data_IF_512905801681
#
_entry.id   IF_512905801681
#
_cell.length_a   1.000
_cell.length_b   1.000
_cell.length_c   1.000
_cell.angle_alpha   90.00
_cell.angle_beta   90.00
_cell.angle_gamma   90.00
#
_symmetry.space_group_name_H-M   'P 1'
#
loop_
_entity.id
_entity.type
_entity.pdbx_description
1 polymer ?
#
# COMPACT_ATOMS: atom_id res chain seq x y z
N UNK A 1 -15.96 1.49 -1.90
CA UNK A 1 -16.64 1.56 -3.01
C UNK A 1 -18.25 2.52 -2.50
N UNK A 2 -18.68 2.97 -1.87
CA UNK A 2 -19.90 4.04 -1.66
C UNK A 2 -18.73 5.70 -2.20
N UNK A 3 -18.08 5.96 -1.66
CA UNK A 3 -17.40 7.45 -2.12
C UNK A 3 -16.89 7.32 -3.65
N UNK A 4 -16.54 5.83 -4.44
CA UNK A 4 -16.57 5.90 -5.94
C UNK A 4 -17.64 6.52 -6.83
N UNK A 5 -19.01 5.84 -6.20
CA UNK A 5 -20.27 6.12 -6.42
C UNK A 5 -20.93 7.08 -6.30
N UNK A 6 -20.72 7.96 -5.29
CA UNK A 6 -20.84 9.27 -5.28
C UNK A 6 -20.19 10.29 -5.82
N UNK A 7 -18.76 9.95 -6.04
CA UNK A 7 -18.36 10.96 -7.25
C UNK A 7 -18.48 10.86 -8.82
N UNK A 8 -19.51 9.58 -8.84
CA UNK A 8 -20.04 9.45 -10.54
C UNK A 8 -21.31 9.74 -10.02
N UNK A 9 -22.25 10.05 -9.21
CA UNK A 9 -23.53 10.76 -9.06
C UNK A 9 -23.01 11.73 -9.27
N UNK A 10 -22.58 12.74 -8.70
CA UNK A 10 -22.10 14.19 -8.86
C UNK A 10 -21.48 14.05 -9.90
N UNK A 11 -20.37 13.68 -10.50
CA UNK A 11 -19.87 14.10 -12.33
C UNK A 11 -21.36 14.07 -13.15
N UNK A 12 -22.14 12.52 -13.45
CA UNK A 12 -23.27 12.61 -14.20
C UNK A 12 -24.68 14.06 -13.55
N UNK A 13 -24.57 14.48 -12.72
CA UNK A 13 -25.56 15.48 -12.06
C UNK A 13 -24.88 17.02 -12.90
N UNK A 14 -23.78 16.49 -13.00
CA UNK A 14 -23.51 17.85 -13.47
C UNK A 14 -23.12 17.92 -15.16
N UNK A 15 -22.99 16.76 -15.61
CA UNK A 15 -23.16 16.59 -17.01
C UNK A 15 -21.56 16.41 -17.57
N UNK A 16 -20.66 16.03 -17.02
CA UNK A 16 -19.84 15.52 -17.49
C UNK A 16 -19.18 13.91 -18.09
N UNK A 17 -18.51 13.66 -18.56
CA UNK A 17 -18.10 12.12 -19.11
C UNK A 17 -17.24 11.14 -17.61
N UNK A 18 -17.44 10.47 -17.28
CA UNK A 18 -16.75 9.48 -16.11
C UNK A 18 -16.10 8.45 -16.48
N UNK A 19 -14.99 7.49 -16.55
CA UNK A 19 -14.70 6.01 -16.17
C UNK A 19 -14.29 5.65 -15.11
N UNK A 20 -14.66 5.10 -14.16
CA UNK A 20 -14.47 4.51 -12.79
C UNK A 20 -13.63 3.32 -13.28
N UNK A 21 -12.28 3.20 -12.45
CA UNK A 21 -11.55 2.09 -11.94
C UNK A 21 -12.12 1.50 -10.74
N UNK A 22 -11.82 0.16 -10.22
CA UNK A 22 -12.62 0.13 -8.87
C UNK A 22 -11.35 0.11 -8.21
N UNK A 23 -11.23 -0.27 -6.66
CA UNK A 23 -10.19 -0.49 -5.92
C UNK A 23 -10.04 -2.48 -5.93
N UNK A 24 -10.38 -3.07 -6.43
CA UNK A 24 -10.04 -4.38 -6.49
C UNK A 24 -10.71 -5.09 -8.56
N UNK A 25 -9.85 -5.67 -8.56
CA UNK A 25 -9.74 -6.95 -10.03
C UNK A 25 -9.07 -8.03 -9.63
N UNK A 26 -9.45 -8.98 -9.42
CA UNK A 26 -8.58 -10.10 -9.61
C UNK A 26 -8.40 -9.78 -10.85
N UNK A 27 -6.95 -9.33 -11.52
CA UNK A 27 -6.15 -10.02 -12.60
C UNK A 27 -6.72 -10.94 -13.35
N UNK A 28 -7.39 -11.95 -12.94
CA UNK A 28 -7.17 -13.62 -13.31
C UNK A 28 -8.84 -13.63 -13.94
N UNK A 29 -9.80 -12.82 -13.25
CA UNK A 29 -11.12 -12.69 -14.18
C UNK A 29 -11.72 -12.32 -15.17
N UNK A 30 -10.64 -11.79 -16.41
CA UNK A 30 -10.85 -11.44 -17.35
C UNK A 30 -11.92 -10.83 -17.88
N UNK A 31 -12.70 -9.87 -17.16
CA UNK A 31 -13.99 -8.90 -17.09
C UNK A 31 -12.93 -7.73 -17.88
N UNK A 32 -14.52 -7.42 -18.44
CA UNK A 32 -13.56 -5.82 -18.88
C UNK A 32 -13.08 -4.79 -18.41
N UNK A 33 -13.44 -4.57 -17.11
CA UNK A 33 -12.83 -4.05 -16.05
C UNK A 33 -11.49 -4.52 -15.53
N UNK A 34 -10.94 -5.92 -15.74
CA UNK A 34 -10.10 -6.36 -15.14
C UNK A 34 -8.95 -6.01 -16.34
N UNK A 35 -9.26 -6.07 -17.21
CA UNK A 35 -8.51 -5.75 -18.63
C UNK A 35 -8.05 -3.88 -18.84
N UNK A 36 -8.97 -3.00 -17.87
CA UNK A 36 -8.38 -1.26 -17.46
C UNK A 36 -7.42 -1.53 -16.90
N UNK A 37 -7.12 -2.73 -15.97
CA UNK A 37 -6.52 -2.26 -14.56
C UNK A 37 -4.48 -2.54 -14.88
N UNK A 38 -4.70 -3.60 -16.45
CA UNK A 38 -3.52 -3.41 -17.22
C UNK A 38 -2.96 -2.28 -17.62
N UNK A 39 -3.82 -1.42 -18.04
CA UNK A 39 -3.64 0.19 -18.26
C UNK A 39 -3.45 1.28 -17.61
N UNK A 40 -4.38 0.94 -16.38
CA UNK A 40 -4.35 2.35 -15.13
C UNK A 40 -3.82 2.09 -13.96
N UNK A 41 -2.74 2.25 -13.42
CA UNK A 41 -2.22 2.26 -12.01
C UNK A 41 -2.57 3.14 -10.83
N UNK A 42 -3.24 2.37 -10.14
CA UNK A 42 -4.01 3.57 -9.03
C UNK A 42 -2.66 4.08 -8.02
N UNK A 43 -1.30 3.30 -8.42
CA UNK A 43 -0.37 3.67 -7.07
C UNK A 43 0.48 5.07 -8.12
N UNK A 44 0.23 5.28 -9.37
CA UNK A 44 0.96 6.44 -10.31
C UNK A 44 0.06 7.27 -9.93
N UNK A 45 -1.73 7.04 -10.31
CA UNK A 45 -2.47 7.66 -9.85
C UNK A 45 -2.25 8.71 -8.73
N UNK A 46 -2.18 8.19 -7.56
CA UNK A 46 -2.48 8.63 -6.23
C UNK A 46 -0.71 9.70 -6.28
N UNK A 47 0.28 8.96 -6.93
CA UNK A 47 1.57 10.14 -6.60
C UNK A 47 1.59 11.05 -7.39
N UNK A 48 0.73 11.00 -9.15
CA UNK A 48 0.64 12.27 -9.51
C UNK A 48 -0.35 13.25 -8.86
N UNK A 49 -1.58 12.36 -8.20
CA UNK A 49 -2.35 13.74 -7.19
C UNK A 49 -1.97 14.04 -5.53
N UNK A 50 -0.92 14.14 -5.55
CA UNK A 50 -0.01 14.39 -4.49
C UNK A 50 -0.73 13.84 -3.32
N UNK A 51 -1.14 12.47 -3.08
CA UNK A 51 -1.75 11.73 -2.02
C UNK A 51 -0.40 10.74 -1.25
N UNK A 52 0.30 10.49 -2.00
CA UNK A 52 1.51 9.78 -1.20
C UNK A 52 2.75 9.55 -2.20
N UNK A 53 3.56 9.03 -2.00
CA UNK A 53 4.52 8.08 -2.87
C UNK A 53 4.61 6.96 -2.86
N UNK A 54 5.28 6.05 -3.46
CA UNK A 54 5.60 4.56 -3.51
C UNK A 54 6.50 4.62 -2.35
N UNK A 55 6.34 3.46 -1.55
CA UNK A 55 7.16 2.94 -0.37
C UNK A 55 8.51 2.08 -1.40
N UNK A 56 9.43 1.75 -0.57
CA UNK A 56 10.14 0.35 -0.75
C UNK A 56 9.55 -1.17 -0.24
N UNK A 57 8.21 -1.27 0.00
CA UNK A 57 7.53 -1.88 0.17
C UNK A 57 6.72 -2.32 -0.92
N UNK A 58 6.44 -1.18 -2.27
CA UNK A 58 5.97 -0.98 -3.18
C UNK A 58 4.44 -0.95 -3.15
N UNK A 59 3.91 0.06 -1.55
CA UNK A 59 2.19 0.75 -1.81
C UNK A 59 2.71 2.52 -1.40
N UNK A 60 1.50 2.75 -1.98
CA UNK A 60 1.72 4.22 -1.76
C UNK A 60 1.69 4.15 -0.32
N UNK A 61 2.82 5.36 0.24
CA UNK A 61 2.63 5.67 1.30
C UNK A 61 1.99 7.08 2.10
N UNK A 62 0.71 7.14 2.50
CA UNK A 62 0.40 8.70 2.72
C UNK A 62 0.78 8.93 4.00
N UNK A 63 1.49 10.63 4.11
CA UNK A 63 1.73 10.61 5.30
C UNK A 63 0.88 10.15 6.39
N UNK A 64 -0.16 11.08 6.22
CA UNK A 64 -0.78 10.78 7.50
C UNK A 64 -1.63 9.03 7.71
N UNK A 65 -2.44 8.33 7.08
CA UNK A 65 -2.51 7.54 6.90
C UNK A 65 -1.68 6.16 6.73
N UNK A 66 -0.60 6.09 6.13
CA UNK A 66 0.28 5.27 5.81
C UNK A 66 0.21 4.19 5.03
N UNK A 67 0.38 3.03 4.54
CA UNK A 67 0.48 2.19 3.57
C UNK A 67 -1.15 1.36 3.42
N UNK A 68 -1.72 1.53 4.55
CA UNK A 68 -2.92 0.94 4.71
C UNK A 68 -4.20 1.60 3.91
N UNK A 69 -4.41 1.92 2.35
CA UNK A 69 -4.97 2.04 1.74
C UNK A 69 -5.31 1.53 0.74
N UNK A 70 -6.62 2.05 0.15
CA UNK A 70 -7.57 0.91 -0.57
C UNK A 70 -8.08 1.91 -1.53
N UNK A 71 -7.56 1.67 -3.09
CA UNK A 71 -7.89 3.37 -4.29
C UNK A 71 -8.53 2.88 -5.31
N UNK A 72 -9.70 3.93 -5.22
CA UNK A 72 -10.11 3.56 -6.75
C UNK A 72 -9.73 4.85 -7.44
N UNK A 73 -10.14 4.83 -8.85
CA UNK A 73 -10.02 6.10 -9.46
C UNK A 73 -11.25 6.56 -10.30
N UNK A 74 -11.52 7.83 -10.75
CA UNK A 74 -12.33 7.99 -11.36
C UNK A 74 -11.32 8.79 -12.42
N UNK A 75 -11.73 8.77 -13.84
CA UNK A 75 -11.29 9.51 -15.14
C UNK A 75 -12.27 10.32 -15.36
N UNK A 76 -12.24 11.36 -16.43
CA UNK A 76 -13.10 12.14 -16.09
C UNK A 76 -12.60 13.83 -16.94
N UNK A 77 -13.82 14.49 -17.62
CA UNK A 77 -13.22 15.69 -18.23
C UNK A 77 -13.64 16.80 -17.59
N UNK A 78 -14.00 16.87 -16.44
CA UNK A 78 -14.66 17.84 -15.48
C UNK A 78 -13.43 18.39 -15.28
N UNK A 79 -13.30 20.42 -15.46
CA UNK A 79 -12.18 21.04 -15.19
C UNK A 79 -12.07 20.80 -13.32
N UNK A 80 -10.38 20.53 -13.22
CA UNK A 80 -9.54 20.23 -12.46
C UNK A 80 -8.11 20.80 -12.13
N UNK A 81 -8.21 21.95 -10.97
CA UNK A 81 -6.92 22.47 -11.00
C UNK A 81 -6.24 21.23 -10.48
N UNK A 82 -5.04 20.70 -11.47
CA UNK A 82 -4.40 19.63 -10.81
C UNK A 82 -3.44 19.43 -9.82
N UNK A 83 -3.27 18.78 -8.44
CA UNK A 83 -2.49 19.07 -7.26
C UNK A 83 -1.01 18.82 -8.06
N UNK A 84 -0.23 19.20 -6.70
CA UNK A 84 1.48 18.86 -7.25
C UNK A 84 1.92 17.52 -6.81
N UNK A 85 2.54 16.98 -8.16
CA UNK A 85 2.74 15.05 -7.90
C UNK A 85 3.91 15.18 -7.08
N UNK A 86 3.68 13.95 -6.53
CA UNK A 86 5.11 13.76 -5.45
C UNK A 86 5.91 12.79 -6.04
N UNK A 87 7.51 12.88 -6.44
CA UNK A 87 7.92 12.47 -7.59
C UNK A 87 9.19 11.31 -7.20
N UNK A 88 8.99 11.28 -5.67
CA UNK A 88 9.79 10.88 -4.96
C UNK A 88 9.66 9.97 -4.02
N UNK A 89 10.32 8.91 -3.34
CA UNK A 89 9.97 8.14 -2.03
C UNK A 89 10.67 8.67 -0.86
N UNK A 90 9.60 9.13 0.19
CA UNK A 90 9.87 9.53 1.37
C UNK A 90 10.49 8.67 1.97
N UNK A 91 10.89 7.07 1.86
CA UNK A 91 11.32 6.25 2.81
C UNK A 91 12.79 6.69 3.27
N UNK A 92 13.89 7.16 2.95
CA UNK A 92 15.34 6.93 2.97
C UNK A 92 15.77 6.40 3.04
N UNK A 93 16.54 6.05 4.05
CA UNK A 93 17.24 5.27 4.76
C UNK A 93 16.62 3.80 5.48
N UNK A 94 15.14 4.26 5.94
CA UNK A 94 14.36 2.98 6.44
C UNK A 94 14.10 1.95 5.52
N UNK A 95 14.27 1.05 6.20
CA UNK A 95 14.48 -0.75 5.37
C UNK A 95 13.30 -1.77 6.41
N UNK A 96 12.81 -1.34 6.94
CA UNK A 96 12.07 -1.97 8.40
C UNK A 96 10.97 -3.03 7.58
N UNK A 97 10.71 -2.45 6.42
CA UNK A 97 9.57 -3.59 5.71
C UNK A 97 10.32 -4.79 5.09
N UNK A 98 11.79 -4.24 4.52
CA UNK A 98 12.51 -5.03 3.67
C UNK A 98 13.05 -6.02 4.96
N UNK A 99 13.85 -5.82 5.68
CA UNK A 99 13.96 -6.71 6.72
C UNK A 99 13.09 -7.54 7.85
N UNK A 100 12.09 -7.26 7.91
CA UNK A 100 11.13 -8.05 8.29
C UNK A 100 10.16 -8.90 7.26
N UNK A 101 10.74 -8.43 5.43
CA UNK A 101 10.00 -9.13 4.82
C UNK A 101 9.76 -11.13 4.77
N UNK A 102 9.15 -11.83 5.15
CA UNK A 102 9.30 -12.72 5.40
C UNK A 102 9.93 -14.02 4.18
N UNK A 103 9.07 -13.67 2.69
CA UNK A 103 9.80 -13.73 1.49
C UNK A 103 11.17 -13.45 1.44
N UNK A 104 11.31 -12.34 1.85
CA UNK A 104 12.49 -11.03 1.09
C UNK A 104 12.14 -11.00 -0.05
N UNK A 105 10.84 -10.70 -0.33
CA UNK A 105 10.53 -10.06 -1.56
C UNK A 105 10.73 -8.62 -2.06
N UNK A 106 11.25 -7.63 -1.13
CA UNK A 106 11.33 -6.07 -1.32
C UNK A 106 12.85 -6.28 -1.53
N UNK A 107 13.12 -5.32 -2.42
CA UNK A 107 14.23 -5.21 -3.04
C UNK A 107 14.99 -4.18 -1.87
N UNK A 108 14.30 -3.46 -1.77
CA UNK A 108 15.29 -2.41 -0.81
C UNK A 108 15.50 -0.99 -1.48
N UNK A 109 14.98 -0.73 -3.02
CA UNK A 109 15.35 0.25 -3.97
C UNK A 109 14.33 1.48 -3.72
N UNK A 110 14.80 2.70 -3.69
CA UNK A 110 13.92 3.63 -3.48
C UNK A 110 13.10 3.93 -4.74
N UNK A 111 11.95 4.14 -4.44
CA UNK A 111 11.26 4.29 -6.05
C UNK A 111 11.26 5.82 -6.60
N UNK A 112 11.21 5.94 -7.54
CA UNK A 112 11.34 7.24 -8.91
C UNK A 112 10.16 7.10 -9.45
N UNK A 113 9.86 7.86 -9.95
CA UNK A 113 8.70 7.70 -10.95
C UNK A 113 9.10 6.70 -12.39
N UNK A 114 9.83 6.50 -13.03
CA UNK A 114 10.49 5.78 -13.87
C UNK A 114 10.84 4.40 -13.41
N UNK A 115 11.31 3.80 -11.93
CA UNK A 115 10.97 2.86 -11.57
C UNK A 115 10.32 1.48 -11.93
N UNK A 116 10.64 0.68 -12.68
CA UNK A 116 9.98 -0.47 -13.13
C UNK A 116 9.58 -0.70 -11.89
N UNK A 117 8.05 -1.72 -11.72
CA UNK A 117 7.60 -2.11 -10.14
C UNK A 117 8.49 -3.29 -9.58
N UNK A 118 8.97 -4.03 -10.30
CA UNK A 118 9.61 -5.36 -10.26
C UNK A 118 11.37 -5.21 -9.63
N UNK A 119 11.66 -3.62 -9.74
CA UNK A 119 12.60 -2.82 -9.12
C UNK A 119 12.63 -3.00 -7.71
N UNK A 120 11.65 -3.02 -7.22
CA UNK A 120 10.76 -2.33 -6.17
C UNK A 120 10.37 -4.12 -5.06
N UNK A 121 9.47 -4.68 -5.72
CA UNK A 121 9.13 -5.99 -5.17
C UNK A 121 9.09 -6.72 -6.26
N UNK A 122 9.61 -8.29 -5.58
CA UNK A 122 9.46 -9.55 -6.37
C UNK A 122 8.35 -10.05 -5.96
N UNK A 123 7.24 -9.94 -7.05
CA UNK A 123 5.59 -10.24 -7.09
C UNK A 123 5.90 -11.59 -6.82
N UNK A 124 6.39 -12.57 -7.03
CA UNK A 124 6.18 -13.83 -6.72
C UNK A 124 6.53 -14.80 -5.57
N UNK A 125 7.61 -13.85 -5.11
CA UNK A 125 8.37 -14.48 -3.86
C UNK A 125 7.33 -13.62 -2.92
N UNK A 126 6.62 -12.49 -2.95
CA UNK A 126 5.66 -12.17 -2.48
C UNK A 126 4.65 -12.66 -2.64
N UNK A 127 3.89 -13.10 -3.39
CA UNK A 127 2.65 -14.15 -3.59
C UNK A 127 2.80 -15.80 -2.50
N UNK A 128 3.92 -15.56 -2.96
CA UNK A 128 4.13 -17.11 -2.12
C UNK A 128 3.91 -17.38 -0.57
N UNK A 129 4.08 -16.32 0.14
CA UNK A 129 3.57 -16.22 1.32
C UNK A 129 1.95 -16.68 1.62
N UNK A 130 1.24 -16.18 0.70
CA UNK A 130 0.09 -16.54 1.03
C UNK A 130 -0.29 -18.24 1.01
N UNK A 131 0.43 -18.62 0.28
CA UNK A 131 1.01 -20.64 0.48
C UNK A 131 1.71 -20.86 2.24
N UNK A 132 2.08 -20.52 2.32
CA UNK A 132 3.51 -20.62 2.96
C UNK A 132 3.35 -20.76 4.23
N UNK A 133 3.01 -19.04 5.55
CA UNK A 133 3.16 -19.12 6.50
C UNK A 133 1.66 -19.47 7.43
N UNK A 134 2.07 -20.67 8.06
CA UNK A 134 0.64 -21.08 9.16
C UNK A 134 0.46 -19.67 10.36
N UNK A 135 1.32 -18.72 10.22
CA UNK A 135 0.91 -17.29 10.90
C UNK A 135 -0.17 -16.98 10.87
N UNK A 136 -0.80 -16.84 9.59
CA UNK A 136 -2.03 -16.45 9.15
C UNK A 136 -2.99 -17.03 8.64
N UNK A 137 -3.30 -18.36 8.99
CA UNK A 137 -4.29 -19.38 8.32
C UNK A 137 -5.54 -19.32 8.08
N UNK A 138 -5.63 -17.68 8.68
CA UNK A 138 -7.42 -17.16 8.45
C UNK A 138 -7.71 -16.11 7.41
N UNK A 139 -6.10 -15.13 7.42
CA UNK A 139 -5.78 -13.88 6.72
C UNK A 139 -5.48 -14.06 5.06
N UNK A 140 -6.35 -13.53 4.12
CA UNK A 140 -5.75 -13.92 2.86
C UNK A 140 -4.38 -13.41 2.53
N UNK A 141 -3.65 -12.45 3.26
CA UNK A 141 -2.80 -11.50 3.16
C UNK A 141 -1.96 -11.34 4.01
N UNK A 142 -0.75 -11.62 3.87
CA UNK A 142 0.11 -10.90 5.10
C UNK A 142 0.73 -10.23 5.30
N UNK A 143 0.74 -8.48 4.60
CA UNK A 143 0.36 -7.54 5.36
C UNK A 143 1.51 -6.66 6.17
N UNK A 144 2.59 -7.55 6.47
CA UNK A 144 3.78 -7.15 7.80
C UNK A 144 3.95 -5.70 7.20
N UNK A 145 4.46 -6.33 5.92
CA UNK A 145 5.37 -4.40 5.41
C UNK A 145 4.78 -3.34 5.73
N UNK A 146 3.23 -3.85 6.08
CA UNK A 146 2.19 -2.24 6.34
C UNK A 146 1.99 -2.20 7.59
N UNK A 147 2.66 -2.99 8.78
CA UNK A 147 2.25 -2.80 9.77
C UNK A 147 3.29 -2.60 10.74
N UNK A 148 4.47 -2.76 9.97
CA UNK A 148 5.56 -2.11 10.52
C UNK A 148 6.41 -0.90 10.16
N UNK A 149 5.40 -0.04 8.89
CA UNK A 149 5.78 0.86 8.27
C UNK A 149 5.58 1.94 9.46
N UNK A 150 6.64 2.53 9.64
CA UNK A 150 6.68 4.00 10.52
C UNK A 150 5.51 4.69 10.18
N UNK A 151 5.30 5.09 8.70
CA UNK A 151 3.79 5.79 9.01
C UNK A 151 2.34 5.25 8.81
N UNK A 152 2.49 4.25 9.29
CA UNK A 152 1.43 3.33 9.72
C UNK A 152 1.26 3.35 11.16
N UNK A 153 2.27 3.22 12.22
CA UNK A 153 2.63 3.51 13.01
C UNK A 153 2.22 4.51 13.92
N UNK A 154 2.85 6.05 13.10
CA UNK A 154 2.04 7.33 12.94
C UNK A 154 0.81 7.48 12.93
N UNK A 155 -0.01 6.86 11.99
CA UNK A 155 -1.53 6.92 11.55
C UNK A 155 -2.19 6.05 12.73
N UNK A 156 -2.08 5.31 13.53
CA UNK A 156 -2.66 4.83 14.43
C UNK A 156 -2.36 5.25 15.75
N UNK A 157 -1.40 6.65 16.01
CA UNK A 157 -1.00 7.14 17.49
C UNK A 157 -0.27 6.86 18.15
N UNK A 158 0.35 5.40 17.30
CA UNK A 158 0.80 4.82 18.30
C UNK A 158 2.59 5.14 19.30
N UNK A 159 2.69 5.17 19.75
CA UNK A 159 4.15 5.80 20.25
C UNK A 159 5.17 5.31 19.46
N UNK A 160 6.17 5.95 18.88
CA UNK A 160 7.41 5.68 18.22
C UNK A 160 8.01 4.88 19.38
N UNK A 161 8.53 3.39 19.10
CA UNK A 161 9.41 2.96 19.93
C UNK A 161 11.00 2.95 19.46
N UNK A 162 11.64 4.02 20.51
CA UNK A 162 13.17 4.21 19.91
C UNK A 162 13.83 2.40 19.11
N UNK A 163 14.28 2.82 18.46
CA UNK A 163 15.35 1.85 17.32
C UNK A 163 16.04 1.12 17.84
N UNK A 164 15.78 0.37 18.89
CA UNK A 164 17.03 -0.69 19.35
C UNK A 164 16.75 -1.54 18.38
N UNK A 165 18.83 -1.00 18.18
CA UNK A 165 19.11 -2.15 17.72
C UNK A 165 19.43 -3.24 18.33
N UNK A 166 19.42 -4.41 17.09
CA UNK A 166 19.51 -5.73 17.17
C UNK A 166 18.72 -6.41 18.19
N UNK A 167 17.84 -7.41 18.63
CA UNK A 167 17.72 -8.86 19.16
C UNK A 167 16.27 -9.10 18.17
N UNK A 168 17.07 -10.84 17.93
CA UNK A 168 15.82 -11.84 18.11
C UNK A 168 14.78 -11.88 18.35
N UNK A 169 14.01 -12.00 17.61
CA UNK A 169 12.27 -11.95 17.56
C UNK A 169 12.02 -13.61 17.83
N UNK A 170 12.78 -14.29 17.82
CA UNK A 170 12.52 -16.13 17.81
C UNK A 170 13.13 -16.40 19.45
N UNK A 171 12.14 -16.51 20.68
CA UNK A 171 11.83 -16.59 21.49
C UNK A 171 10.98 -16.67 22.14
N UNK A 172 10.19 -18.39 22.37
CA UNK A 172 8.81 -18.42 22.36
C UNK A 172 8.25 -18.44 23.66
N UNK A 173 7.28 -18.30 24.08
CA UNK A 173 6.29 -18.99 25.03
C UNK A 173 6.81 -19.04 26.61
N UNK A 174 6.36 -17.76 27.53
CA UNK A 174 5.70 -18.46 28.88
C UNK A 174 4.67 -17.20 29.46
N UNK A 175 3.53 -17.26 29.33
CA UNK A 175 2.65 -17.78 30.71
C UNK A 175 3.44 -16.65 31.83
N UNK A 176 2.03 -15.97 32.30
CA UNK A 176 1.77 -15.32 33.52
C UNK A 176 2.84 -13.83 34.41
N UNK A 177 1.99 -13.33 35.07
CA UNK A 177 1.81 -12.52 36.03
C UNK A 177 1.69 -10.85 35.43
N UNK A 178 0.64 -10.16 35.62
CA UNK A 178 0.03 -9.72 36.72
C UNK A 178 0.55 -8.19 36.66
N UNK A 179 -0.54 -7.17 36.55
CA UNK A 179 -0.30 -5.86 36.73
C UNK A 179 -0.59 -5.97 38.62
N UNK A 180 0.71 -5.24 39.33
CA UNK A 180 0.50 -3.98 39.57
C UNK A 180 1.42 -3.40 40.09
N UNK A 181 2.15 -2.00 40.13
CA UNK A 181 1.05 -0.91 40.54
C UNK A 181 2.02 0.22 39.68
#
# INVERSE_FOLDING_TARGET
MKLQKLAESWLRELGYRYLSIPPDSDRRNGTFISRLYELFSHKTAATCSGLGWIGKNGLVINPEYGPALSWATVLTDAPFKPDIPITRSLCGDCDLCVRHCPSNALTGRIWEVSSPYEAIVLYEKCRSLKKGIKAFEEKPNCGLCINICPYMRKARGYPQRPEKRGSNIFRKNTKEILIPA
#
